data_IF_137527355887
#
_entry.id   IF_137527355887
#
_cell.length_a   1.000
_cell.length_b   1.000
_cell.length_c   1.000
_cell.angle_alpha   90.00
_cell.angle_beta   90.00
_cell.angle_gamma   90.00
#
_symmetry.space_group_name_H-M   'P 1'
#
loop_
_entity.id
_entity.type
_entity.pdbx_description
1 polymer ?
#
# COMPACT_ATOMS: atom_id res chain seq x y z
N UNK A 1 -1.79 -26.14 -68.64
CA UNK A 1 -2.16 -26.74 -66.82
C UNK A 1 -1.07 -26.03 -65.94
N UNK A 2 -1.82 -25.12 -64.98
CA UNK A 2 -0.77 -23.88 -64.45
C UNK A 2 -0.26 -24.75 -63.29
N UNK A 3 0.64 -24.31 -62.66
CA UNK A 3 1.34 -24.65 -61.40
C UNK A 3 1.81 -23.78 -60.29
N UNK A 4 0.44 -23.38 -59.81
CA UNK A 4 0.72 -22.49 -58.60
C UNK A 4 1.49 -22.70 -57.47
N UNK A 5 2.43 -21.69 -57.07
CA UNK A 5 2.79 -21.71 -55.97
C UNK A 5 2.69 -20.82 -54.54
N UNK A 6 2.29 -21.46 -53.81
CA UNK A 6 1.84 -20.99 -52.38
C UNK A 6 2.71 -20.57 -51.56
N UNK A 7 3.48 -19.36 -51.44
CA UNK A 7 3.99 -18.77 -50.80
C UNK A 7 3.82 -18.42 -49.16
N UNK A 8 4.31 -19.06 -47.79
CA UNK A 8 3.90 -18.89 -46.69
C UNK A 8 4.85 -18.22 -46.39
N UNK A 9 4.18 -16.67 -46.29
CA UNK A 9 5.31 -16.15 -45.29
C UNK A 9 4.35 -16.06 -43.78
N UNK A 10 6.13 -16.60 -43.03
CA UNK A 10 6.19 -16.26 -41.46
C UNK A 10 5.87 -14.88 -40.81
N UNK A 11 4.95 -14.66 -39.98
CA UNK A 11 5.06 -13.55 -39.14
C UNK A 11 5.63 -14.06 -38.10
N UNK A 12 6.92 -13.53 -37.92
CA UNK A 12 7.37 -13.43 -36.45
C UNK A 12 6.55 -12.88 -35.57
N UNK A 13 5.84 -13.30 -34.81
CA UNK A 13 5.41 -12.63 -33.72
C UNK A 13 6.43 -11.84 -32.69
N UNK A 14 7.08 -10.64 -32.44
CA UNK A 14 7.92 -10.17 -31.43
C UNK A 14 7.06 -9.84 -30.38
N UNK A 15 7.55 -10.96 -29.27
CA UNK A 15 7.50 -10.84 -27.77
C UNK A 15 8.20 -9.54 -27.16
N UNK A 16 7.54 -8.26 -27.04
CA UNK A 16 7.97 -7.11 -26.37
C UNK A 16 7.63 -7.84 -24.66
N UNK A 17 8.64 -8.31 -24.34
CA UNK A 17 8.78 -8.79 -23.11
C UNK A 17 9.21 -6.96 -22.30
N UNK A 18 7.47 -6.59 -21.37
CA UNK A 18 7.75 -5.33 -20.44
C UNK A 18 8.84 -5.94 -19.59
N UNK A 19 10.05 -5.67 -19.39
CA UNK A 19 10.49 -5.47 -18.16
C UNK A 19 9.65 -4.30 -17.15
N UNK A 20 9.06 -4.64 -16.07
CA UNK A 20 8.89 -4.10 -15.15
C UNK A 20 10.25 -3.24 -14.74
N UNK A 21 10.00 -1.72 -15.09
CA UNK A 21 11.29 -0.85 -14.97
C UNK A 21 11.06 -0.92 -13.10
N UNK A 22 11.91 -1.81 -12.26
CA UNK A 22 11.96 -1.84 -10.99
C UNK A 22 13.00 -0.59 -10.69
N UNK A 23 12.20 0.83 -9.77
CA UNK A 23 12.93 1.80 -9.99
C UNK A 23 14.18 1.69 -9.50
N UNK A 24 15.15 2.22 -9.13
CA UNK A 24 16.27 2.43 -8.60
C UNK A 24 16.11 3.13 -7.78
N UNK A 25 15.03 3.96 -7.48
CA UNK A 25 15.35 4.55 -5.88
C UNK A 25 14.97 3.97 -4.75
N UNK A 26 14.93 4.18 -3.38
CA UNK A 26 14.80 3.51 -2.35
C UNK A 26 13.59 3.85 -2.05
N UNK A 27 12.65 2.62 -1.78
CA UNK A 27 10.90 2.95 -1.34
C UNK A 27 10.69 3.84 -0.08
N UNK A 28 9.83 4.39 -0.70
CA UNK A 28 9.20 5.75 0.15
C UNK A 28 8.59 5.34 1.41
N UNK A 29 7.83 4.55 2.02
CA UNK A 29 7.28 4.15 3.07
C UNK A 29 8.29 3.45 3.64
N UNK A 30 9.52 2.56 3.33
CA UNK A 30 10.62 1.99 3.77
C UNK A 30 11.13 2.92 4.39
N UNK A 31 12.14 3.61 4.06
CA UNK A 31 12.66 4.70 4.72
C UNK A 31 12.11 5.87 5.15
N UNK A 32 11.08 5.92 5.64
CA UNK A 32 10.14 7.26 6.12
C UNK A 32 8.40 7.16 6.45
N UNK A 33 8.86 5.82 7.02
CA UNK A 33 7.34 5.07 7.40
C UNK A 33 6.66 5.84 8.23
N UNK A 34 7.11 6.79 8.49
CA UNK A 34 6.06 8.18 9.43
C UNK A 34 5.40 9.13 8.60
N UNK A 35 5.95 9.31 7.30
CA UNK A 35 5.37 10.05 6.39
C UNK A 35 4.36 9.20 5.63
N UNK A 36 4.43 8.52 5.74
CA UNK A 36 2.67 7.35 5.20
C UNK A 36 1.62 7.05 5.91
N UNK A 37 0.66 6.47 5.23
CA UNK A 37 -0.77 6.45 5.98
C UNK A 37 -0.95 5.15 5.75
N UNK A 38 -1.33 4.46 7.00
CA UNK A 38 -1.81 2.89 6.99
C UNK A 38 -3.18 2.72 6.56
N UNK A 39 -3.46 1.62 5.47
CA UNK A 39 -4.64 1.62 4.83
C UNK A 39 -4.85 0.32 4.06
N UNK A 40 -6.06 0.10 3.44
CA UNK A 40 -6.76 -1.33 3.25
C UNK A 40 -5.70 -1.73 2.05
N UNK A 41 -6.16 -3.03 1.98
CA UNK A 41 -5.25 -3.69 0.72
C UNK A 41 -5.53 -3.52 -0.65
N UNK A 42 -6.17 -2.62 -0.60
CA UNK A 42 -7.11 -1.68 -1.93
C UNK A 42 -6.58 -0.73 -2.06
N UNK A 43 -5.70 -0.19 -1.70
CA UNK A 43 -4.84 0.93 -1.49
C UNK A 43 -4.30 1.81 -3.32
N UNK A 44 -4.53 2.77 -3.24
CA UNK A 44 -4.56 3.04 -4.68
C UNK A 44 -2.70 2.63 -4.96
N UNK A 45 -2.35 2.04 -6.49
CA UNK A 45 -1.30 2.09 -7.01
C UNK A 45 -0.63 3.43 -7.46
N UNK A 46 0.47 3.45 -7.27
CA UNK A 46 0.87 4.74 -7.93
C UNK A 46 2.32 4.25 -9.06
N UNK A 47 3.41 3.66 -8.11
CA UNK A 47 4.36 2.97 -9.07
C UNK A 47 5.10 4.06 -9.55
N UNK A 48 5.38 5.15 -9.01
CA UNK A 48 6.41 6.29 -9.39
C UNK A 48 7.22 7.10 -8.77
N UNK A 49 8.12 7.12 -9.03
CA UNK A 49 9.36 8.56 -8.89
C UNK A 49 8.92 9.73 -8.12
N UNK A 50 8.97 9.58 -6.91
CA UNK A 50 8.95 11.18 -5.81
C UNK A 50 10.07 11.83 -5.56
N UNK A 51 9.95 13.07 -5.48
CA UNK A 51 10.33 14.02 -5.09
C UNK A 51 10.37 14.13 -3.63
N UNK A 52 11.29 14.41 -1.87
CA UNK A 52 10.72 14.64 -1.12
C UNK A 52 11.74 15.73 -0.48
N UNK A 53 11.02 16.80 -0.20
CA UNK A 53 11.68 17.76 0.32
C UNK A 53 11.92 17.94 1.51
N UNK A 54 11.81 16.62 2.64
CA UNK A 54 11.51 17.29 4.12
C UNK A 54 10.29 17.11 5.10
N UNK A 55 9.38 17.96 3.63
CA UNK A 55 7.62 17.92 3.79
C UNK A 55 6.80 17.84 3.03
N UNK A 56 6.81 17.54 1.44
CA UNK A 56 6.06 17.17 0.85
C UNK A 56 6.80 16.25 0.19
N UNK A 57 6.06 15.38 -0.54
CA UNK A 57 6.17 14.62 -1.56
C UNK A 57 5.43 14.70 -3.04
N UNK A 58 6.46 14.81 -3.88
CA UNK A 58 5.92 15.36 -5.65
C UNK A 58 6.55 14.88 -6.86
N UNK A 59 5.41 14.42 -7.54
CA UNK A 59 5.99 13.79 -8.84
C UNK A 59 7.43 14.29 -9.51
N UNK A 60 8.19 13.38 -9.44
CA UNK A 60 9.76 13.48 -10.24
C UNK A 60 9.66 14.22 -11.66
N UNK A 61 8.82 13.83 -11.88
CA UNK A 61 8.96 13.78 -14.16
C UNK A 61 10.10 13.46 -14.56
N UNK A 62 10.42 13.91 -15.09
CA UNK A 62 11.83 13.64 -16.53
C UNK A 62 12.79 14.15 -15.95
N UNK A 63 13.08 14.96 -15.26
CA UNK A 63 14.17 15.59 -14.40
C UNK A 63 14.91 15.43 -12.95
N UNK A 64 16.14 15.71 -12.89
CA UNK A 64 16.48 15.17 -11.50
C UNK A 64 15.61 16.08 -10.46
N UNK A 65 15.63 15.43 -9.04
CA UNK A 65 14.95 16.40 -8.50
C UNK A 65 15.48 17.51 -7.80
N UNK A 66 14.98 18.57 -7.29
CA UNK A 66 15.50 19.46 -6.82
C UNK A 66 16.82 19.61 -6.03
N UNK A 67 17.90 20.53 -5.88
CA UNK A 67 18.43 20.21 -4.81
C UNK A 67 18.37 20.19 -3.69
N UNK A 68 17.18 20.24 -3.04
CA UNK A 68 17.44 20.13 -1.49
C UNK A 68 15.94 19.08 -1.38
N UNK A 69 16.16 18.59 -2.15
CA UNK A 69 14.98 16.97 -2.47
C UNK A 69 15.73 16.03 -2.67
N UNK A 70 15.14 14.71 -2.56
CA UNK A 70 15.62 13.58 -2.41
C UNK A 70 14.46 12.90 -3.19
N UNK A 71 15.33 11.79 -4.18
CA UNK A 71 14.55 10.83 -4.92
C UNK A 71 13.72 9.60 -3.98
N UNK A 72 12.72 9.27 -4.05
CA UNK A 72 11.83 7.65 -4.22
C UNK A 72 11.00 7.41 -4.87
N UNK A 73 10.68 6.19 -4.46
CA UNK A 73 9.92 5.38 -5.04
C UNK A 73 8.30 5.00 -4.05
N UNK A 74 7.46 5.09 -5.00
CA UNK A 74 6.24 4.91 -4.17
C UNK A 74 5.43 4.06 -5.09
N UNK A 75 5.26 2.92 -4.27
CA UNK A 75 4.19 2.05 -4.63
C UNK A 75 3.00 2.14 -4.83
N UNK A 76 2.44 2.69 -3.33
CA UNK A 76 0.96 2.64 -3.43
C UNK A 76 1.14 4.50 -2.60
N UNK A 77 -0.23 4.84 -3.38
CA UNK A 77 -0.57 6.18 -3.21
C UNK A 77 -0.77 6.82 -4.25
N UNK A 78 -1.57 8.12 -3.90
CA UNK A 78 -2.24 9.10 -5.11
C UNK A 78 -1.98 10.72 -4.83
N UNK A 79 -1.92 11.01 -6.01
CA UNK A 79 -1.75 12.27 -6.08
C UNK A 79 -2.88 13.47 -5.77
N UNK A 80 -2.76 14.35 -4.76
CA UNK A 80 -4.07 15.29 -4.79
C UNK A 80 -4.24 16.44 -5.72
N UNK A 81 -5.26 16.95 -5.73
CA UNK A 81 -5.57 18.15 -6.44
C UNK A 81 -4.15 19.10 -6.45
N UNK A 82 -3.34 19.43 -5.80
CA UNK A 82 -2.43 20.32 -5.60
C UNK A 82 -1.10 19.50 -6.00
N UNK A 83 -0.98 18.44 -6.51
CA UNK A 83 -0.01 17.92 -7.21
C UNK A 83 0.88 17.31 -5.56
N UNK A 84 0.66 17.08 -4.68
CA UNK A 84 1.03 16.27 -3.89
C UNK A 84 1.15 14.80 -3.71
N UNK A 85 1.94 14.09 -3.42
CA UNK A 85 1.71 12.54 -3.21
C UNK A 85 1.67 12.50 -1.93
N UNK A 86 0.39 11.50 -1.59
CA UNK A 86 0.07 10.60 -0.32
C UNK A 86 0.40 9.20 -0.94
N UNK A 87 1.02 9.11 0.22
CA UNK A 87 1.76 7.64 0.07
C UNK A 87 1.54 6.83 1.34
N UNK A 88 1.26 5.65 0.77
CA UNK A 88 0.08 4.48 1.75
C UNK A 88 0.83 3.16 1.88
N UNK A 89 1.02 2.23 3.10
CA UNK A 89 1.40 1.29 3.18
C UNK A 89 -0.06 0.76 3.56
N UNK A 90 -0.05 -0.15 2.62
CA UNK A 90 -1.01 -1.47 2.13
C UNK A 90 -0.84 -2.42 3.47
N UNK A 91 -2.18 -2.73 4.14
CA UNK A 91 -2.13 -3.63 5.02
C UNK A 91 -3.22 -4.90 4.96
N UNK A 92 -3.52 -6.06 5.19
CA UNK A 92 -4.34 -6.79 5.28
C UNK A 92 -5.31 -6.54 6.20
N UNK A 93 -6.64 -7.11 5.87
CA UNK A 93 -7.75 -7.09 6.37
C UNK A 93 -7.35 -7.91 8.21
N UNK A 94 -7.93 -7.55 9.35
CA UNK A 94 -7.69 -8.25 10.00
C UNK A 94 -8.66 -9.19 10.69
N UNK A 95 -9.74 -8.89 9.81
CA UNK A 95 -10.62 -10.17 9.75
C UNK A 95 -10.29 -11.09 8.46
N UNK A 96 -9.50 -10.85 8.29
CA UNK A 96 -9.59 -12.10 6.60
C UNK A 96 -8.47 -13.21 7.34
N UNK A 97 -7.89 -13.05 8.48
CA UNK A 97 -6.93 -13.62 9.42
C UNK A 97 -7.77 -14.33 10.78
N UNK A 98 -7.74 -15.63 11.09
CA UNK A 98 -8.63 -16.55 11.54
C UNK A 98 -8.33 -16.03 13.30
N UNK A 99 -9.06 -15.79 13.90
CA UNK A 99 -9.32 -15.14 15.41
C UNK A 99 -8.96 -14.26 15.92
N UNK A 100 -8.55 -13.58 14.65
CA UNK A 100 -8.39 -11.75 15.21
C UNK A 100 -9.70 -11.21 15.81
N UNK A 101 -10.69 -11.11 14.82
CA UNK A 101 -11.89 -10.43 14.98
C UNK A 101 -13.12 -11.39 15.54
N UNK A 102 -13.96 -10.77 16.48
CA UNK A 102 -15.04 -10.91 17.19
C UNK A 102 -16.48 -10.46 16.08
N UNK A 103 -17.02 -12.01 16.34
CA UNK A 103 -18.11 -11.83 15.53
C UNK A 103 -18.90 -10.96 15.89
N UNK A 104 -19.90 -10.25 15.43
CA UNK A 104 -20.82 -9.84 15.86
C UNK A 104 -20.62 -7.57 15.40
N UNK A 105 -22.05 -7.30 15.61
CA UNK A 105 -21.68 -5.87 15.46
C UNK A 105 -20.68 -5.10 16.05
N UNK A 106 -20.08 -3.84 15.35
CA UNK A 106 -19.26 -3.18 16.06
C UNK A 106 -19.66 -1.97 17.23
N UNK A 107 -19.43 -1.43 17.81
CA UNK A 107 -20.07 -0.09 18.73
C UNK A 107 -20.12 0.55 17.85
N UNK A 108 -21.22 1.78 17.88
CA UNK A 108 -21.11 2.75 16.93
C UNK A 108 -20.27 3.89 17.13
N UNK A 109 -18.77 3.46 18.12
CA UNK A 109 -17.49 4.33 17.87
C UNK A 109 -16.68 3.67 17.56
N UNK A 110 -16.52 2.75 16.64
CA UNK A 110 -15.33 2.91 16.02
C UNK A 110 -14.48 3.02 14.78
N UNK A 111 -12.90 3.08 14.75
CA UNK A 111 -12.65 3.64 13.38
C UNK A 111 -11.57 2.50 13.09
N UNK A 112 -11.26 2.84 11.61
CA UNK A 112 -10.05 2.35 11.50
C UNK A 112 -8.64 2.33 11.93
N UNK A 113 -7.76 1.32 12.14
CA UNK A 113 -6.35 1.51 13.06
C UNK A 113 -5.18 0.63 12.58
N UNK A 114 -4.51 0.70 12.24
CA UNK A 114 -3.46 -0.41 12.04
C UNK A 114 -3.40 -0.96 13.46
N UNK A 115 -3.37 -2.13 13.52
CA UNK A 115 -2.89 -3.06 14.80
C UNK A 115 -1.88 -3.92 14.50
N UNK A 116 -1.06 -3.87 15.91
CA UNK A 116 -0.15 -5.44 15.86
C UNK A 116 -0.71 -6.72 16.78
N UNK A 117 -0.91 -7.97 16.21
CA UNK A 117 -1.45 -8.92 17.19
C UNK A 117 -0.66 -9.83 17.44
N UNK A 118 -0.31 -10.03 18.63
CA UNK A 118 0.73 -11.46 19.08
C UNK A 118 -0.22 -12.36 20.12
N UNK A 119 -0.34 -13.15 19.48
CA UNK A 119 -0.83 -14.06 20.70
C UNK A 119 -2.01 -14.58 20.90
N UNK A 120 -2.62 -13.79 19.78
CA UNK A 120 -4.49 -13.62 20.01
C UNK A 120 -4.90 -12.06 20.31
N UNK A 121 -4.11 -11.36 20.79
CA UNK A 121 -4.10 -10.04 21.44
C UNK A 121 -3.77 -9.15 20.71
N UNK A 122 -4.38 -7.98 20.65
CA UNK A 122 -3.78 -7.00 19.26
C UNK A 122 -3.49 -5.91 20.14
N UNK A 123 -2.65 -5.30 19.41
CA UNK A 123 -2.48 -3.37 19.88
C UNK A 123 -2.48 -2.43 18.92
N UNK A 124 -2.71 -1.59 19.31
CA UNK A 124 -2.22 0.10 18.42
C UNK A 124 -1.03 -0.16 17.67
N UNK A 125 -1.01 -0.05 16.35
CA UNK A 125 0.75 0.08 15.75
C UNK A 125 1.21 1.44 16.71
N UNK A 126 2.62 0.72 16.94
CA UNK A 126 3.26 2.33 17.56
C UNK A 126 5.08 2.04 16.93
N UNK A 127 5.73 3.46 16.68
CA UNK A 127 6.57 3.45 16.43
C UNK A 127 7.81 2.77 16.25
N UNK A 128 7.20 2.02 17.59
CA UNK A 128 8.18 1.00 18.23
C UNK A 128 8.17 -0.15 17.31
N UNK A 129 7.70 -0.41 16.28
CA UNK A 129 7.52 -1.47 15.22
C UNK A 129 6.09 -2.57 15.86
N UNK A 130 6.19 -3.36 15.28
CA UNK A 130 5.30 -5.03 15.49
C UNK A 130 6.13 -6.23 15.38
N UNK A 131 6.14 -6.67 16.43
CA UNK A 131 6.67 -8.18 16.17
C UNK A 131 5.91 -9.24 15.66
N UNK A 132 4.12 -9.03 16.12
CA UNK A 132 3.71 -10.27 15.56
C UNK A 132 2.62 -9.89 14.50
N UNK A 133 1.44 -9.93 13.71
CA UNK A 133 1.05 -9.62 12.58
C UNK A 133 0.45 -8.51 12.25
N UNK A 134 1.00 -7.57 11.57
CA UNK A 134 0.22 -6.64 11.22
C UNK A 134 -0.97 -6.39 10.23
N UNK A 135 -1.75 -5.81 10.54
CA UNK A 135 -3.02 -5.88 9.74
C UNK A 135 -4.12 -4.22 10.44
N UNK A 136 -4.79 -4.38 9.61
CA UNK A 136 -5.84 -3.28 9.21
C UNK A 136 -6.98 -3.34 9.83
N UNK A 137 -7.17 -3.05 11.27
CA UNK A 137 -8.91 -3.72 11.31
C UNK A 137 -9.66 -2.19 11.21
N UNK A 138 -10.43 -2.52 10.30
CA UNK A 138 -11.57 -1.50 10.15
C UNK A 138 -12.46 -0.80 11.09
N UNK A 139 -12.87 -1.75 11.53
CA UNK A 139 -14.23 -1.61 12.94
C UNK A 139 -13.24 -1.83 13.94
N UNK A 140 -12.55 -1.05 14.57
CA UNK A 140 -11.58 -1.21 15.55
C UNK A 140 -12.07 -0.42 17.19
N UNK A 141 -12.09 -0.89 18.42
CA UNK A 141 -12.33 -0.49 19.48
C UNK A 141 -11.08 -0.70 20.15
N UNK A 142 -10.62 0.91 21.02
CA UNK A 142 -9.48 0.68 21.64
C UNK A 142 -9.74 0.51 22.92
N UNK A 143 -9.44 -0.58 23.84
CA UNK A 143 -10.00 -0.44 24.88
C UNK A 143 -8.77 -0.08 26.38
N UNK A 144 -9.44 0.07 27.74
CA UNK A 144 -8.82 0.36 28.26
C UNK A 144 -7.64 0.02 28.92
N UNK A 145 -7.54 -1.29 28.70
CA UNK A 145 -6.62 -1.99 28.87
C UNK A 145 -5.09 -1.78 27.83
N UNK A 146 -5.32 -0.93 27.04
CA UNK A 146 -4.44 -0.78 25.86
C UNK A 146 -4.51 -1.80 24.69
N UNK A 147 -5.47 -2.82 24.98
CA UNK A 147 -5.82 -3.75 23.57
C UNK A 147 -6.86 -3.00 22.64
N UNK A 148 -6.84 -3.29 21.34
CA UNK A 148 -8.04 -3.31 20.62
C UNK A 148 -8.55 -4.96 20.21
N UNK A 149 -10.29 -4.41 20.08
CA UNK A 149 -10.74 -5.58 19.58
C UNK A 149 -11.35 -4.69 18.37
N UNK A 150 -10.79 -5.87 17.29
CA UNK A 150 -11.79 -5.72 15.85
C UNK A 150 -12.86 -6.51 16.25
N UNK A 151 -13.64 -6.06 15.45
CA UNK A 151 -15.08 -6.66 14.65
C UNK A 151 -15.52 -6.91 13.48
N UNK A 152 -15.88 -7.79 12.84
CA UNK A 152 -16.55 -8.13 11.63
C UNK A 152 -17.64 -7.65 10.85
N UNK A 153 -18.46 -7.38 11.90
CA UNK A 153 -19.67 -6.77 11.55
C UNK A 153 -19.41 -5.47 11.04
N UNK A 154 -20.89 -4.52 10.46
CA UNK A 154 -21.00 -3.38 10.40
C UNK A 154 -21.49 -2.71 11.77
N UNK A 155 -21.44 -1.30 11.87
CA UNK A 155 -21.51 -0.92 13.42
C UNK A 155 -22.74 -0.59 13.67
N UNK A 156 -23.09 -0.55 14.45
CA UNK A 156 -24.80 -0.56 15.09
C UNK A 156 -25.35 1.18 15.01
#
# INVERSE_FOLDING_TARGET
MSKSTIAIVAISLLSISSTADASTYPPFCGSMQSQCVYTGPDAPVLRLDVCWDGSVATLKGTSPCPLDSRPYYVDFGDVDAFGVVNAYIPLDWACDHTGICVAGPAPGSTSAEPICCDGGVCYPVTDAGCTGLKVLCQNGVSNDDGTVTCFEGTEL
#
